data_IF_194537268734
#
_entry.id   IF_194537268734
#
_cell.length_a   1.000
_cell.length_b   1.000
_cell.length_c   1.000
_cell.angle_alpha   90.00
_cell.angle_beta   90.00
_cell.angle_gamma   90.00
#
_symmetry.space_group_name_H-M   'P 1'
#
loop_
_entity.id
_entity.type
_entity.pdbx_description
1 polymer ?
#
# COMPACT_ATOMS: atom_id res chain seq x y z
N UNK A 1 72.15 -19.12 -6.19
CA UNK A 1 71.26 -18.96 -4.59
C UNK A 1 70.51 -17.75 -4.87
N UNK A 2 69.13 -18.02 -4.51
CA UNK A 2 68.05 -16.88 -4.37
C UNK A 2 67.46 -15.82 -5.21
N UNK A 3 66.83 -16.44 -6.09
CA UNK A 3 65.88 -15.60 -6.65
C UNK A 3 64.45 -15.79 -7.09
N UNK A 4 64.18 -17.05 -6.74
CA UNK A 4 63.03 -17.56 -6.94
C UNK A 4 61.43 -17.76 -6.38
N UNK A 5 62.16 -17.59 -4.83
CA UNK A 5 61.08 -17.42 -3.78
C UNK A 5 60.28 -16.22 -3.07
N UNK A 6 60.08 -15.26 -3.78
CA UNK A 6 59.37 -13.93 -3.46
C UNK A 6 58.32 -13.62 -3.97
N UNK A 7 57.65 -14.89 -5.40
CA UNK A 7 56.55 -14.20 -5.36
C UNK A 7 55.44 -14.83 -5.39
N UNK A 8 55.27 -15.83 -4.19
CA UNK A 8 54.49 -16.77 -3.64
C UNK A 8 53.94 -16.10 -2.20
N UNK A 9 54.49 -14.95 -1.94
CA UNK A 9 53.66 -14.71 -0.55
C UNK A 9 52.37 -13.34 -0.57
N UNK A 10 52.66 -12.91 -1.84
CA UNK A 10 51.50 -11.51 -2.40
C UNK A 10 49.98 -12.30 -2.35
N UNK A 11 49.69 -13.72 -2.05
CA UNK A 11 48.38 -14.01 -2.16
C UNK A 11 47.36 -13.98 -1.26
N UNK A 12 47.40 -13.40 0.31
CA UNK A 12 46.92 -13.83 1.29
C UNK A 12 46.66 -12.51 2.07
N UNK A 13 47.10 -10.69 1.59
CA UNK A 13 46.44 -10.29 2.74
C UNK A 13 45.87 -8.71 2.04
N UNK A 14 44.99 -9.28 0.98
CA UNK A 14 44.12 -8.43 0.40
C UNK A 14 42.17 -8.49 0.77
N UNK A 15 41.85 -9.21 1.85
CA UNK A 15 40.93 -9.54 2.41
C UNK A 15 40.54 -9.35 4.00
N UNK A 16 40.58 -7.76 4.12
CA UNK A 16 40.63 -6.95 5.24
C UNK A 16 40.02 -5.62 4.52
N UNK A 17 38.17 -5.59 5.12
CA UNK A 17 37.29 -4.88 5.46
C UNK A 17 37.23 -3.78 3.98
N UNK A 18 36.74 -3.91 2.80
CA UNK A 18 35.63 -3.12 1.78
C UNK A 18 34.19 -3.08 3.39
N UNK A 19 34.41 -2.13 4.40
CA UNK A 19 33.63 -1.93 5.26
C UNK A 19 33.03 -0.94 4.29
N UNK A 20 32.13 -1.40 3.14
CA UNK A 20 30.82 -0.72 2.56
C UNK A 20 30.28 -0.22 3.00
N UNK A 21 29.80 0.89 4.19
CA UNK A 21 29.29 2.32 4.57
C UNK A 21 28.39 2.69 3.39
N UNK A 22 27.80 1.73 2.75
CA UNK A 22 26.73 2.46 1.82
C UNK A 22 25.95 3.57 2.63
N UNK A 23 26.43 4.50 2.07
CA UNK A 23 25.79 5.96 2.81
C UNK A 23 24.26 6.11 3.00
N UNK A 24 23.71 4.92 3.07
CA UNK A 24 22.24 4.62 3.04
C UNK A 24 21.47 6.22 4.11
N UNK A 25 20.96 6.81 3.01
CA UNK A 25 20.49 8.25 3.70
C UNK A 25 19.04 7.40 4.56
N UNK A 26 19.36 8.10 5.81
CA UNK A 26 18.47 8.14 6.55
C UNK A 26 17.10 7.77 6.22
N UNK A 27 15.87 7.21 6.58
CA UNK A 27 14.67 7.57 6.29
C UNK A 27 14.17 8.47 7.15
N UNK A 28 13.52 9.59 6.43
CA UNK A 28 13.14 10.55 7.23
C UNK A 28 11.86 10.73 7.45
N UNK A 29 11.26 11.19 8.82
CA UNK A 29 9.91 10.82 8.96
C UNK A 29 8.87 11.45 7.77
N UNK A 30 7.69 10.51 7.52
CA UNK A 30 6.43 10.92 6.66
C UNK A 30 5.76 12.19 7.20
N UNK A 31 5.94 12.94 6.33
CA UNK A 31 5.30 14.03 5.85
C UNK A 31 3.70 14.43 5.70
N UNK A 32 2.88 15.08 6.08
CA UNK A 32 1.40 14.58 5.68
C UNK A 32 0.90 15.83 4.38
N UNK A 33 0.33 15.17 3.89
CA UNK A 33 -0.34 15.86 2.66
C UNK A 33 -1.89 16.33 2.58
N UNK A 34 -1.69 17.89 1.90
CA UNK A 34 -3.53 18.02 1.56
C UNK A 34 -3.58 17.47 0.12
N UNK A 35 -4.97 17.33 -0.36
CA UNK A 35 -5.61 16.91 -1.26
C UNK A 35 -4.90 18.14 -2.61
N UNK A 36 -4.37 17.49 -4.01
CA UNK A 36 -4.31 18.21 -5.15
C UNK A 36 -4.92 18.20 -5.83
N UNK A 37 -6.44 17.20 -6.04
CA UNK A 37 -7.57 17.47 -6.40
C UNK A 37 -8.41 16.95 -5.53
N UNK A 38 -10.11 17.43 -6.14
CA UNK A 38 -10.70 17.11 -5.15
C UNK A 38 -11.21 15.79 -5.36
N UNK A 39 -12.01 14.88 -4.50
CA UNK A 39 -12.26 13.40 -3.98
C UNK A 39 -13.42 13.52 -5.59
N UNK A 40 -14.35 14.26 -5.89
CA UNK A 40 -15.20 14.32 -6.88
C UNK A 40 -14.80 14.19 -8.39
N UNK A 41 -13.63 14.86 -8.02
CA UNK A 41 -12.86 15.13 -9.46
C UNK A 41 -11.60 14.21 -9.90
N UNK A 42 -11.43 12.79 -9.25
CA UNK A 42 -10.11 11.74 -9.55
C UNK A 42 -10.70 10.79 -10.13
N UNK A 43 -12.07 10.34 -10.23
CA UNK A 43 -12.70 9.45 -11.11
C UNK A 43 -12.38 10.14 -12.49
N UNK A 44 -12.43 11.40 -13.34
CA UNK A 44 -12.59 11.89 -14.13
C UNK A 44 -10.55 12.25 -14.79
N UNK A 45 -9.61 12.53 -13.46
CA UNK A 45 -8.69 12.50 -13.81
C UNK A 45 -7.39 11.80 -13.67
N UNK A 46 -7.98 9.92 -13.05
CA UNK A 46 -6.86 9.25 -12.64
C UNK A 46 -6.82 8.47 -13.90
N UNK A 47 -5.52 8.23 -14.54
CA UNK A 47 -5.64 7.31 -15.34
C UNK A 47 -4.32 6.82 -15.22
N UNK A 48 -4.46 5.36 -15.17
CA UNK A 48 -3.48 4.21 -15.05
C UNK A 48 -3.75 3.05 -16.01
N UNK A 49 -2.32 2.25 -16.43
CA UNK A 49 -2.81 1.33 -17.37
C UNK A 49 -3.56 0.01 -16.53
N UNK A 50 -4.65 -0.52 -17.43
CA UNK A 50 -5.57 -1.84 -16.65
C UNK A 50 -6.23 -1.66 -15.73
N UNK A 51 -6.76 0.24 -15.29
CA UNK A 51 -7.14 0.33 -14.37
C UNK A 51 -8.63 1.29 -14.81
N UNK A 52 -9.69 0.72 -14.07
CA UNK A 52 -11.39 1.09 -14.31
C UNK A 52 -11.30 1.39 -12.77
N UNK A 53 -11.33 2.78 -12.85
CA UNK A 53 -12.47 3.90 -11.33
C UNK A 53 -13.92 3.04 -11.05
N UNK A 54 -14.21 2.27 -10.53
CA UNK A 54 -15.84 1.94 -10.70
C UNK A 54 -16.81 3.11 -9.76
N UNK A 55 -16.36 3.46 -8.65
CA UNK A 55 -16.99 4.63 -7.95
C UNK A 55 -15.81 5.93 -6.96
N UNK A 56 -16.06 6.81 -7.15
CA UNK A 56 -15.25 7.79 -6.59
C UNK A 56 -16.81 8.81 -5.45
N UNK A 57 -15.80 8.75 -3.60
CA UNK A 57 -17.49 9.54 -3.30
C UNK A 57 -16.63 10.14 -2.09
N UNK A 58 -17.00 11.16 -1.89
CA UNK A 58 -16.19 11.90 -0.97
C UNK A 58 -17.20 11.66 0.48
N UNK A 59 -16.83 11.25 1.97
CA UNK A 59 -17.78 10.48 2.91
C UNK A 59 -16.99 12.35 3.55
N UNK A 60 -18.07 12.85 4.04
CA UNK A 60 -18.20 13.83 4.87
C UNK A 60 -17.32 13.17 6.40
N UNK A 61 -16.95 14.58 7.26
CA UNK A 61 -16.56 14.33 8.42
C UNK A 61 -17.62 13.72 9.12
N UNK A 62 -17.59 12.35 10.07
CA UNK A 62 -18.43 11.18 10.78
C UNK A 62 -19.58 10.82 9.78
N UNK A 63 -19.76 10.95 8.49
CA UNK A 63 -20.54 10.08 7.75
C UNK A 63 -20.56 8.51 7.61
N UNK A 64 -19.46 8.25 8.10
CA UNK A 64 -19.35 6.97 8.07
C UNK A 64 -18.85 6.22 9.30
N UNK A 65 -19.66 5.28 10.20
CA UNK A 65 -19.27 5.15 11.50
C UNK A 65 -18.95 3.66 11.80
N UNK A 66 -18.09 3.11 11.95
CA UNK A 66 -16.84 1.96 12.63
C UNK A 66 -17.44 1.22 13.49
N UNK A 67 -18.37 -0.02 13.66
CA UNK A 67 -18.66 -0.45 14.76
C UNK A 67 -18.20 -0.80 15.55
N UNK A 68 -17.86 -0.53 17.36
CA UNK A 68 -16.76 -0.84 18.29
C UNK A 68 -15.65 0.22 18.25
N UNK A 69 -15.62 1.48 16.88
CA UNK A 69 -14.53 1.89 16.76
C UNK A 69 -15.61 3.84 16.89
N UNK A 70 -16.51 4.31 15.65
CA UNK A 70 -16.86 5.21 15.86
C UNK A 70 -16.71 5.88 14.44
N UNK A 71 -16.61 7.20 14.78
CA UNK A 71 -17.05 8.15 13.78
C UNK A 71 -15.30 8.32 12.85
N UNK A 72 -15.59 7.96 11.10
CA UNK A 72 -14.47 8.33 10.66
C UNK A 72 -14.03 10.23 9.78
N UNK A 73 -12.86 10.41 10.11
CA UNK A 73 -12.53 11.66 9.29
C UNK A 73 -12.97 11.63 7.97
N UNK A 74 -13.03 13.06 7.54
CA UNK A 74 -13.40 13.00 6.15
C UNK A 74 -11.89 12.36 5.29
N UNK A 75 -13.02 11.63 4.23
CA UNK A 75 -12.09 10.74 3.35
C UNK A 75 -12.77 10.77 1.81
N UNK A 76 -11.63 10.38 1.06
CA UNK A 76 -12.37 9.69 -0.41
C UNK A 76 -12.47 8.40 -0.51
N UNK A 77 -13.46 7.62 -0.78
CA UNK A 77 -13.60 6.69 -0.88
C UNK A 77 -13.42 6.13 -2.89
N UNK A 78 -12.75 5.34 -2.99
CA UNK A 78 -12.14 4.87 -4.49
C UNK A 78 -12.21 3.56 -4.41
N UNK A 79 -13.41 3.13 -5.82
CA UNK A 79 -13.29 1.82 -5.91
C UNK A 79 -13.30 1.38 -7.52
N UNK A 80 -12.34 0.28 -7.07
CA UNK A 80 -11.87 0.09 -8.80
C UNK A 80 -11.30 -1.22 -8.96
N UNK A 81 -11.27 -1.59 -10.39
CA UNK A 81 -10.56 -2.91 -10.77
C UNK A 81 -9.21 -3.00 -11.32
N UNK A 82 -8.66 -3.69 -11.31
CA UNK A 82 -7.36 -3.88 -12.38
C UNK A 82 -7.18 -5.22 -13.17
N UNK A 83 -6.20 -4.78 -13.82
CA UNK A 83 -6.12 -6.56 -15.37
C UNK A 83 -7.44 -7.38 -15.39
N UNK A 84 -8.48 -6.50 -15.75
CA UNK A 84 -9.47 -7.60 -16.29
C UNK A 84 -8.98 -8.19 -17.24
N UNK A 85 -9.85 -9.65 -17.27
CA UNK A 85 -9.26 -10.76 -18.28
C UNK A 85 -10.52 -11.85 -17.90
N UNK A 86 -10.79 -12.52 -19.24
CA UNK A 86 -11.44 -13.32 -19.57
C UNK A 86 -10.35 -14.89 -19.02
N UNK A 87 -10.17 -15.55 -18.55
CA UNK A 87 -9.84 -17.03 -18.48
C UNK A 87 -9.83 -18.10 -19.36
N UNK A 88 -9.35 -18.34 -20.26
CA UNK A 88 -9.57 -19.17 -21.57
C UNK A 88 -9.65 -20.67 -20.91
N UNK A 89 -9.62 -21.36 -19.87
CA UNK A 89 -9.58 -22.27 -19.19
C UNK A 89 -11.17 -22.69 -18.26
N UNK A 90 -11.50 -22.15 -18.07
CA UNK A 90 -12.90 -21.85 -17.27
C UNK A 90 -13.57 -20.40 -17.93
N UNK A 91 -13.33 -20.02 -19.05
CA UNK A 91 -14.34 -19.02 -19.48
C UNK A 91 -15.03 -17.55 -18.67
N UNK A 92 -14.40 -17.68 -17.00
CA UNK A 92 -14.45 -16.57 -15.94
C UNK A 92 -14.00 -15.62 -16.09
N UNK A 93 -14.52 -14.28 -15.83
CA UNK A 93 -13.76 -13.31 -15.65
C UNK A 93 -13.35 -13.03 -14.27
N UNK A 94 -12.16 -12.47 -14.28
CA UNK A 94 -11.51 -12.43 -13.64
C UNK A 94 -10.84 -10.61 -13.40
N UNK A 95 -10.62 -10.06 -12.03
CA UNK A 95 -10.57 -8.81 -12.36
C UNK A 95 -9.52 -8.76 -10.81
N UNK A 96 -8.42 -7.45 -10.75
CA UNK A 96 -7.97 -7.29 -9.31
C UNK A 96 -9.35 -6.26 -8.53
N UNK A 97 -10.24 -6.77 -7.67
CA UNK A 97 -10.88 -5.07 -6.99
C UNK A 97 -10.31 -4.81 -5.96
N UNK A 98 -10.53 -3.75 -5.88
CA UNK A 98 -10.17 -3.02 -4.48
C UNK A 98 -10.99 -1.57 -4.22
N UNK A 99 -10.80 -1.38 -2.86
CA UNK A 99 -11.29 -0.15 -2.33
C UNK A 99 -10.17 0.81 -1.34
N UNK A 100 -10.00 1.84 -1.55
CA UNK A 100 -9.49 2.83 -1.24
C UNK A 100 -9.90 4.14 -0.59
N UNK A 101 -9.13 4.00 1.03
CA UNK A 101 -9.82 4.93 1.80
C UNK A 101 -8.78 6.07 1.91
N UNK A 102 -8.67 7.61 1.54
CA UNK A 102 -7.97 8.45 1.40
C UNK A 102 -8.20 9.68 2.40
N UNK A 103 -7.40 9.76 3.37
CA UNK A 103 -9.00 10.87 4.10
C UNK A 103 -7.67 12.37 3.85
N UNK A 104 -8.50 12.91 3.97
CA UNK A 104 -8.28 14.71 3.53
C UNK A 104 -6.99 15.20 4.28
N UNK A 105 -6.96 14.76 5.87
CA UNK A 105 -5.87 15.17 6.49
C UNK A 105 -5.16 14.13 6.42
N UNK A 106 -4.11 13.94 5.03
CA UNK A 106 -3.41 12.51 4.95
C UNK A 106 -1.91 12.82 5.93
N UNK A 107 -1.63 11.97 7.08
CA UNK A 107 -0.53 11.74 7.61
C UNK A 107 0.95 11.02 6.44
N UNK A 108 0.58 10.88 5.41
CA UNK A 108 1.98 10.56 4.54
C UNK A 108 2.25 9.49 4.87
N UNK A 109 1.05 8.68 5.36
CA UNK A 109 1.98 7.21 5.63
C UNK A 109 0.38 6.47 4.53
N UNK A 110 0.81 4.91 4.18
CA UNK A 110 -0.08 4.53 3.56
C UNK A 110 -0.33 3.05 4.46
N UNK A 111 -1.45 2.54 4.16
CA UNK A 111 -1.27 0.97 4.85
C UNK A 111 -2.30 0.22 4.22
N UNK A 112 -1.65 -1.53 3.80
CA UNK A 112 -2.53 -1.96 3.20
C UNK A 112 -3.15 -3.06 4.38
N UNK A 113 -4.61 -3.33 3.84
CA UNK A 113 -4.91 -3.92 4.78
C UNK A 113 -5.49 -5.36 4.33
N UNK A 114 -4.63 -6.65 3.98
CA UNK A 114 -5.09 -8.08 3.74
C UNK A 114 -6.16 -8.44 4.54
N UNK A 115 -6.55 -9.25 3.34
CA UNK A 115 -7.95 -9.82 4.10
C UNK A 115 -7.41 -11.45 4.86
N UNK A 116 -8.29 -12.47 5.37
CA UNK A 116 -7.69 -13.77 5.57
C UNK A 116 -8.84 -15.29 4.84
N UNK A 117 -8.34 -15.83 5.02
CA UNK A 117 -9.07 -16.90 4.15
C UNK A 117 -8.17 -17.30 2.74
N UNK A 118 -9.40 -17.61 1.71
CA UNK A 118 -8.45 -17.50 0.37
C UNK A 118 -8.32 -16.37 -0.11
N UNK A 119 -9.15 -15.09 0.39
CA UNK A 119 -9.36 -13.86 -0.22
C UNK A 119 -11.18 -14.11 -1.19
N UNK A 120 -11.39 -13.22 -1.90
CA UNK A 120 -12.41 -13.17 -2.94
C UNK A 120 -13.12 -12.30 -2.90
N UNK A 121 -12.96 -11.11 -1.27
CA UNK A 121 -14.00 -9.98 -1.27
C UNK A 121 -12.90 -9.15 -0.76
N UNK A 122 -13.46 -7.89 -1.91
CA UNK A 122 -13.17 -6.60 -0.66
C UNK A 122 -13.76 -6.41 0.54
N UNK A 123 -13.14 -5.88 1.37
CA UNK A 123 -13.36 -5.59 2.39
C UNK A 123 -13.50 -4.18 2.98
N UNK A 124 -14.08 -3.30 3.21
CA UNK A 124 -14.11 -1.84 3.73
C UNK A 124 -12.69 -1.43 3.97
N UNK A 125 -12.39 -0.31 3.20
CA UNK A 125 -10.49 -0.14 3.95
C UNK A 125 -10.33 0.51 4.65
N UNK A 126 -10.83 0.11 6.30
CA UNK A 126 -10.71 1.27 7.11
C UNK A 126 -9.22 0.61 7.87
N UNK A 127 -8.34 0.33 7.71
CA UNK A 127 -6.95 -0.55 8.53
C UNK A 127 -7.31 -0.87 9.40
N UNK A 128 -7.83 -2.19 9.20
CA UNK A 128 -8.32 -3.03 10.74
C UNK A 128 -6.35 -3.51 11.59
N UNK A 129 -6.43 -2.48 12.96
CA UNK A 129 -5.33 -3.18 13.60
C UNK A 129 -5.87 -4.94 14.19
N UNK A 130 -4.78 -5.09 13.57
CA UNK A 130 -4.78 -6.67 14.25
C UNK A 130 -5.20 -7.03 16.40
N UNK A 131 -6.46 -8.08 16.35
CA UNK A 131 -6.44 -8.33 18.31
C UNK A 131 -6.90 -7.52 18.86
N UNK A 132 -7.64 -7.77 20.09
CA UNK A 132 -7.62 -7.11 20.54
C UNK A 132 -8.82 -6.27 21.10
N UNK A 133 -9.71 -6.33 20.15
CA UNK A 133 -11.36 -5.50 20.06
C UNK A 133 -10.55 -4.26 19.77
N UNK A 134 -10.01 -3.41 18.90
CA UNK A 134 -9.51 -2.26 18.79
C UNK A 134 -10.73 -1.07 18.81
N UNK A 135 -10.13 -0.55 19.54
CA UNK A 135 -10.74 0.85 19.50
C UNK A 135 -10.31 1.75 18.17
N UNK A 136 -9.64 1.66 17.72
CA UNK A 136 -9.05 2.55 16.40
C UNK A 136 -8.51 1.59 15.46
N UNK A 137 -8.32 2.56 14.13
CA UNK A 137 -7.89 2.16 12.76
C UNK A 137 -7.06 3.00 12.33
N UNK A 138 -6.41 2.31 11.20
CA UNK A 138 -5.57 2.72 10.51
C UNK A 138 -5.98 4.32 9.53
N UNK A 139 -7.33 4.73 8.75
CA UNK A 139 -8.32 5.56 8.77
C UNK A 139 -7.96 7.01 9.53
N UNK A 140 -8.44 6.05 10.79
CA UNK A 140 -8.07 6.99 11.80
C UNK A 140 -7.66 7.76 12.25
N UNK A 141 -6.00 6.83 12.16
CA UNK A 141 -4.77 7.27 12.82
C UNK A 141 -4.33 8.29 11.18
N UNK A 142 -4.96 8.46 10.17
CA UNK A 142 -4.57 9.22 8.99
C UNK A 142 -4.07 8.72 7.93
N UNK A 143 -3.60 7.50 8.35
CA UNK A 143 -3.47 6.48 7.42
C UNK A 143 -4.20 6.59 5.59
N UNK A 144 -3.39 6.57 4.73
CA UNK A 144 -4.59 6.27 3.39
C UNK A 144 -4.42 4.52 3.16
N UNK A 145 -5.51 4.10 3.02
CA UNK A 145 -5.85 2.95 3.27
C UNK A 145 -6.50 1.98 1.98
N UNK A 146 -5.22 0.73 1.55
CA UNK A 146 -6.40 -0.08 0.41
C UNK A 146 -6.52 -1.52 1.16
N UNK A 147 -7.81 -1.96 0.38
CA UNK A 147 -8.11 -3.35 0.70
C UNK A 147 -8.32 -4.22 -0.99
N UNK A 148 -8.30 -5.56 -1.24
CA UNK A 148 -8.27 -5.86 -2.40
C UNK A 148 -8.72 -7.48 -2.18
N UNK A 149 -9.55 -7.80 -3.10
CA UNK A 149 -10.30 -9.18 -3.09
C UNK A 149 -9.01 -10.67 -3.68
N UNK A 150 -8.20 -9.68 -4.12
CA UNK A 150 -6.88 -10.46 -4.52
C UNK A 150 -7.07 -11.41 -5.81
N UNK A 151 -8.08 -10.53 -6.56
CA UNK A 151 -8.16 -11.19 -8.27
C UNK A 151 -9.68 -12.23 -8.49
N UNK A 152 -9.96 -12.41 -7.31
CA UNK A 152 -11.45 -13.08 -7.81
C UNK A 152 -12.75 -12.62 -6.65
N UNK A 153 -13.77 -13.19 -7.44
CA UNK A 153 -14.87 -13.15 -6.52
C UNK A 153 -16.04 -14.27 -6.99
#
# INVERSE_FOLDING_TARGET
MKKTYLLFLLCMLLIFAANGEANAKKPSVAVGGAPVIECTDLAAAFSYPNTTLTSVTLATEGSVVVAGIGPMPEHCIVKGKMNERVSPIDGKTYAIGFEMRVPTDWNGRFFYQGNGGTDGIVSPAYGGILGGGPTSNGLLKGFAVISSDAGHA
#
